data_IF_256036576623
#
_entry.id   IF_256036576623
#
_cell.length_a   1.000
_cell.length_b   1.000
_cell.length_c   1.000
_cell.angle_alpha   90.00
_cell.angle_beta   90.00
_cell.angle_gamma   90.00
#
_symmetry.space_group_name_H-M   'P 1'
#
loop_
_entity.id
_entity.type
_entity.pdbx_description
1 polymer ?
#
# COMPACT_ATOMS: atom_id res chain seq x y z
N UNK A 1 -14.89 -19.97 82.12
CA UNK A 1 -14.92 -20.81 80.84
C UNK A 1 -16.43 -21.14 80.41
N UNK A 2 -16.41 -19.83 79.42
CA UNK A 2 -17.56 -19.61 78.78
C UNK A 2 -17.16 -19.14 77.53
N UNK A 3 -16.63 -19.78 76.20
CA UNK A 3 -16.40 -19.17 74.87
C UNK A 3 -17.67 -18.81 74.33
N UNK A 4 -17.77 -18.01 74.30
CA UNK A 4 -19.06 -17.39 73.35
C UNK A 4 -18.49 -17.37 72.01
N UNK A 5 -18.83 -17.96 71.25
CA UNK A 5 -18.68 -18.35 69.75
C UNK A 5 -19.98 -17.56 68.71
N UNK A 6 -19.48 -16.31 68.55
CA UNK A 6 -19.89 -15.44 67.65
C UNK A 6 -19.97 -15.72 66.33
N UNK A 7 -20.90 -16.31 65.18
CA UNK A 7 -20.57 -16.82 64.06
C UNK A 7 -20.52 -15.07 63.49
N UNK A 8 -19.75 -14.94 62.79
CA UNK A 8 -19.66 -13.99 61.43
C UNK A 8 -19.82 -14.77 60.34
N UNK A 9 -21.51 -14.21 59.98
CA UNK A 9 -21.55 -14.56 58.85
C UNK A 9 -21.06 -13.12 58.02
N UNK A 10 -19.95 -13.43 56.97
CA UNK A 10 -19.84 -12.79 55.86
C UNK A 10 -20.49 -12.22 54.49
N UNK A 11 -20.74 -10.88 54.40
CA UNK A 11 -21.22 -11.03 52.99
C UNK A 11 -21.37 -12.01 51.56
N UNK A 12 -22.46 -12.90 51.10
CA UNK A 12 -21.66 -14.25 50.14
C UNK A 12 -20.80 -13.27 48.93
N UNK A 13 -19.35 -13.90 49.00
CA UNK A 13 -18.80 -14.09 47.21
C UNK A 13 -20.21 -14.48 46.35
N UNK A 14 -21.20 -14.20 46.01
CA UNK A 14 -21.73 -14.87 45.15
C UNK A 14 -20.97 -15.25 43.87
N UNK A 15 -21.19 -16.81 43.72
CA UNK A 15 -20.65 -17.46 43.11
C UNK A 15 -20.84 -16.84 41.19
N UNK A 16 -19.07 -16.80 41.23
CA UNK A 16 -18.99 -17.09 39.18
C UNK A 16 -19.71 -17.98 38.58
N UNK A 17 -20.54 -17.56 38.05
CA UNK A 17 -21.25 -18.74 36.75
C UNK A 17 -22.01 -17.52 35.89
N UNK A 18 -22.48 -18.29 34.75
CA UNK A 18 -23.15 -17.29 33.52
C UNK A 18 -24.51 -16.65 33.97
N UNK A 19 -25.05 -17.02 34.87
CA UNK A 19 -26.59 -16.46 35.31
C UNK A 19 -25.73 -15.17 36.26
N UNK A 20 -24.91 -14.99 37.03
CA UNK A 20 -24.73 -13.81 37.98
C UNK A 20 -23.44 -12.87 36.63
N UNK A 21 -22.86 -13.67 35.97
CA UNK A 21 -22.15 -12.73 35.24
C UNK A 21 -23.22 -11.80 34.22
N UNK A 22 -24.37 -12.29 33.93
CA UNK A 22 -25.60 -11.36 33.38
C UNK A 22 -25.76 -10.49 34.48
N UNK A 23 -26.39 -10.99 35.50
CA UNK A 23 -26.74 -10.35 36.69
C UNK A 23 -26.18 -8.92 36.80
N UNK A 24 -24.61 -9.18 36.93
CA UNK A 24 -23.77 -8.23 37.07
C UNK A 24 -23.80 -6.98 36.25
N UNK A 25 -23.89 -7.75 34.97
CA UNK A 25 -23.87 -6.68 33.69
C UNK A 25 -25.51 -5.35 33.72
N UNK A 26 -26.35 -5.93 34.31
CA UNK A 26 -27.27 -4.99 35.13
C UNK A 26 -26.96 -3.76 35.75
N UNK A 27 -26.20 -4.30 37.11
CA UNK A 27 -25.70 -3.18 38.37
C UNK A 27 -24.60 -1.97 38.21
N UNK A 28 -24.91 -1.32 38.87
CA UNK A 28 -23.27 -0.23 39.27
C UNK A 28 -22.40 -0.61 39.70
N UNK A 29 -22.21 -1.82 40.78
CA UNK A 29 -20.82 -2.49 40.66
C UNK A 29 -20.43 -3.60 40.12
N UNK A 30 -21.12 -3.72 39.13
CA UNK A 30 -21.22 -4.97 37.81
C UNK A 30 -19.63 -4.70 37.26
N UNK A 31 -19.50 -3.84 36.65
CA UNK A 31 -18.07 -3.61 35.85
C UNK A 31 -16.84 -4.06 36.78
N UNK A 32 -16.66 -3.13 37.69
CA UNK A 32 -15.47 -4.12 38.44
C UNK A 32 -15.98 -5.61 39.42
N UNK A 33 -16.91 -6.13 39.32
CA UNK A 33 -16.79 -7.74 39.32
C UNK A 33 -16.54 -8.61 38.01
N UNK A 34 -17.04 -8.42 37.03
CA UNK A 34 -16.71 -8.40 35.79
C UNK A 34 -15.48 -8.69 35.62
N UNK A 35 -14.84 -7.88 35.77
CA UNK A 35 -13.38 -7.44 35.65
C UNK A 35 -12.71 -8.15 36.46
N UNK A 36 -13.11 -8.43 37.82
CA UNK A 36 -12.47 -8.96 38.57
C UNK A 36 -12.96 -11.23 37.90
N UNK A 37 -13.30 -11.28 37.22
CA UNK A 37 -13.60 -12.80 37.10
C UNK A 37 -13.11 -12.61 35.60
N UNK A 38 -12.54 -11.48 34.64
CA UNK A 38 -11.91 -11.65 33.47
C UNK A 38 -10.31 -11.72 33.84
N UNK A 39 -9.83 -11.13 35.00
CA UNK A 39 -8.57 -11.24 35.32
C UNK A 39 -8.24 -12.11 36.58
N UNK A 40 -9.17 -12.99 36.89
CA UNK A 40 -8.92 -14.39 37.52
C UNK A 40 -8.19 -15.32 36.89
N UNK A 41 -7.57 -16.13 37.11
CA UNK A 41 -6.78 -17.18 36.35
C UNK A 41 -7.12 -18.48 36.90
N UNK A 42 -7.73 -18.48 38.04
CA UNK A 42 -8.50 -19.84 38.49
C UNK A 42 -9.85 -20.17 38.00
N UNK A 43 -10.19 -19.17 37.19
CA UNK A 43 -12.04 -19.11 36.66
C UNK A 43 -11.56 -19.50 35.21
N UNK A 44 -12.70 -20.65 34.74
CA UNK A 44 -13.23 -21.44 33.51
C UNK A 44 -12.78 -20.21 32.71
N UNK A 45 -12.25 -20.82 31.28
CA UNK A 45 -11.88 -20.02 30.42
C UNK A 45 -12.96 -18.63 29.54
N UNK A 46 -14.03 -19.74 30.00
CA UNK A 46 -15.89 -19.61 29.25
C UNK A 46 -16.14 -18.36 30.07
N UNK A 47 -16.20 -18.77 31.02
CA UNK A 47 -16.74 -17.70 32.65
C UNK A 47 -16.13 -16.31 32.48
N UNK A 48 -14.38 -16.26 32.09
CA UNK A 48 -13.71 -14.92 31.70
C UNK A 48 -14.25 -14.38 30.44
N UNK A 49 -14.56 -15.16 29.32
CA UNK A 49 -14.70 -14.79 28.49
C UNK A 49 -16.15 -14.23 28.36
N UNK A 50 -17.27 -14.84 29.39
CA UNK A 50 -18.77 -14.14 28.92
C UNK A 50 -18.45 -12.40 29.81
N UNK A 51 -17.80 -12.72 30.78
CA UNK A 51 -17.41 -11.57 31.82
C UNK A 51 -17.30 -11.16 30.95
N UNK A 52 -16.22 -10.87 29.96
CA UNK A 52 -15.20 -9.94 28.72
C UNK A 52 -15.75 -9.34 27.58
N UNK A 53 -17.41 -10.32 27.36
CA UNK A 53 -18.39 -9.98 26.43
C UNK A 53 -19.25 -8.90 26.62
N UNK A 54 -19.41 -9.08 28.18
CA UNK A 54 -20.39 -7.79 28.87
C UNK A 54 -19.37 -6.51 29.51
N UNK A 55 -18.78 -6.97 29.37
CA UNK A 55 -17.76 -5.37 29.60
C UNK A 55 -17.78 -4.56 28.27
N UNK A 56 -17.36 -5.55 27.20
CA UNK A 56 -16.85 -4.59 25.64
C UNK A 56 -18.79 -3.98 25.27
N UNK A 57 -19.72 -5.10 25.64
CA UNK A 57 -20.80 -4.90 25.15
C UNK A 57 -21.64 -3.70 26.26
N UNK A 58 -20.92 -2.80 27.09
CA UNK A 58 -20.95 -1.88 27.76
C UNK A 58 -20.38 -0.63 27.45
N UNK A 59 -19.37 -0.70 26.77
CA UNK A 59 -18.41 0.07 26.25
C UNK A 59 -17.57 0.59 27.16
N UNK A 60 -17.17 -0.70 28.18
CA UNK A 60 -16.31 -0.50 29.56
C UNK A 60 -15.64 -1.07 29.10
N UNK A 61 -14.89 -1.02 27.60
CA UNK A 61 -13.79 -2.56 27.34
C UNK A 61 -11.95 -2.44 27.31
N UNK A 62 -11.82 -0.73 27.57
CA UNK A 62 -10.11 -0.74 27.92
C UNK A 62 -9.70 -1.41 29.60
N UNK A 63 -10.33 -1.70 30.26
CA UNK A 63 -9.72 -2.19 31.56
C UNK A 63 -9.39 -3.80 31.46
N UNK A 64 -10.94 -4.57 30.44
CA UNK A 64 -10.98 -5.28 29.93
C UNK A 64 -9.75 -5.68 28.96
N UNK A 65 -9.17 -5.13 28.21
CA UNK A 65 -8.26 -5.00 26.98
C UNK A 65 -7.14 -5.21 27.79
N UNK A 66 -6.78 -4.03 29.40
CA UNK A 66 -5.64 -4.15 29.85
C UNK A 66 -5.43 -5.54 31.09
N UNK A 67 -6.27 -6.41 31.29
CA UNK A 67 -6.55 -7.21 31.90
C UNK A 67 -6.56 -8.62 30.66
N UNK A 68 -6.55 -8.65 29.42
CA UNK A 68 -5.56 -9.53 28.69
C UNK A 68 -4.44 -9.29 28.36
N UNK A 69 -3.97 -7.71 28.16
CA UNK A 69 -2.41 -7.90 28.04
C UNK A 69 -1.83 -8.18 29.12
N UNK A 70 -1.95 -8.22 30.45
CA UNK A 70 -1.36 -8.56 31.78
C UNK A 70 -1.77 -10.53 31.49
N UNK A 71 -2.58 -11.01 30.99
CA UNK A 71 -2.72 -12.31 31.25
C UNK A 71 -1.61 -12.88 30.66
N UNK A 72 -1.29 -14.12 30.92
CA UNK A 72 -0.21 -15.68 30.80
C UNK A 72 -0.84 -15.70 29.32
N UNK A 73 -0.11 -16.06 28.33
CA UNK A 73 -0.23 -16.38 26.86
C UNK A 73 -1.45 -17.22 26.51
N UNK A 74 -1.08 -18.32 26.99
CA UNK A 74 -1.80 -19.66 26.73
C UNK A 74 -3.02 -19.65 26.98
N UNK A 75 -3.32 -18.89 28.39
CA UNK A 75 -4.80 -18.41 29.14
C UNK A 75 -5.43 -17.75 28.26
N UNK A 76 -4.75 -16.74 27.83
CA UNK A 76 -5.38 -15.71 27.06
C UNK A 76 -6.00 -15.95 25.56
N UNK A 77 -5.19 -16.90 25.01
CA UNK A 77 -5.76 -17.43 24.30
C UNK A 77 -7.17 -18.35 23.94
N UNK A 78 -6.60 -18.97 25.10
CA UNK A 78 -8.17 -20.09 25.48
C UNK A 78 -9.13 -18.66 25.83
N UNK A 79 -9.11 -18.09 26.63
CA UNK A 79 -10.43 -16.72 26.71
C UNK A 79 -10.72 -16.22 25.41
N UNK A 80 -10.02 -16.40 24.88
CA UNK A 80 -10.01 -15.22 23.24
C UNK A 80 -11.14 -16.59 22.50
N UNK A 81 -10.79 -17.17 22.34
CA UNK A 81 -11.40 -19.09 21.62
C UNK A 81 -12.91 -18.81 21.73
N UNK A 82 -13.09 -18.50 23.44
CA UNK A 82 -14.36 -18.93 23.99
C UNK A 82 -14.96 -17.06 23.81
N UNK A 83 -14.09 -15.93 23.49
CA UNK A 83 -14.76 -14.66 23.51
C UNK A 83 -15.32 -14.45 22.15
N UNK A 84 -14.49 -14.98 21.09
CA UNK A 84 -14.83 -14.65 19.77
C UNK A 84 -16.04 -14.94 19.35
N UNK A 85 -16.34 -16.25 19.51
CA UNK A 85 -18.23 -16.69 19.43
C UNK A 85 -19.34 -15.99 19.55
N UNK A 86 -19.44 -15.51 21.05
CA UNK A 86 -19.94 -14.71 21.92
C UNK A 86 -19.91 -13.06 21.27
N UNK A 87 -18.43 -12.38 20.66
CA UNK A 87 -18.64 -11.17 19.62
C UNK A 87 -19.36 -11.13 18.63
N UNK A 88 -19.06 -12.68 18.16
CA UNK A 88 -19.96 -12.62 16.55
C UNK A 88 -21.57 -12.41 16.92
N UNK A 89 -21.82 -13.16 18.04
CA UNK A 89 -23.49 -13.35 17.96
C UNK A 89 -24.01 -11.68 18.17
N UNK A 90 -23.02 -10.74 18.60
CA UNK A 90 -23.47 -9.35 18.62
C UNK A 90 -23.68 -8.77 17.66
N UNK A 91 -22.27 -8.72 16.73
CA UNK A 91 -21.44 -8.07 15.76
C UNK A 91 -22.86 -8.63 14.43
N UNK A 92 -23.12 -10.11 14.59
CA UNK A 92 -24.05 -10.48 13.34
C UNK A 92 -25.08 -9.27 12.89
N UNK A 93 -25.36 -9.57 11.36
CA UNK A 93 -26.19 -8.36 11.10
C UNK A 93 -27.02 -9.72 10.38
N UNK A 94 -27.93 -9.91 9.84
CA UNK A 94 -29.21 -10.72 9.34
C UNK A 94 -29.11 -10.32 7.63
N UNK A 95 -29.16 -8.99 7.58
CA UNK A 95 -29.55 -8.87 6.20
C UNK A 95 -28.28 -8.27 6.25
N UNK A 96 -27.68 -8.26 4.94
CA UNK A 96 -26.54 -7.99 3.92
C UNK A 96 -26.00 -6.32 3.21
N UNK A 97 -27.57 -5.86 3.40
CA UNK A 97 -27.86 -4.63 3.22
C UNK A 97 -28.28 -3.63 4.17
N UNK A 98 -28.08 -4.37 5.23
CA UNK A 98 -28.74 -3.50 6.54
C UNK A 98 -27.17 -2.40 7.30
N UNK A 99 -27.37 -1.45 7.40
CA UNK A 99 -26.07 -1.02 8.16
C UNK A 99 -25.98 -1.27 9.91
N UNK A 100 -24.68 -1.62 10.37
CA UNK A 100 -25.03 -2.25 11.61
C UNK A 100 -25.27 -0.74 12.37
N UNK A 101 -25.83 -1.30 13.68
CA UNK A 101 -25.92 -0.25 14.88
C UNK A 101 -24.68 -0.43 15.36
N UNK A 102 -24.47 0.69 16.82
CA UNK A 102 -23.37 0.81 17.56
C UNK A 102 -23.37 -0.58 18.31
N UNK A 103 -23.91 -1.75 18.69
CA UNK A 103 -23.36 -2.51 19.30
C UNK A 103 -22.40 -3.69 18.62
N UNK A 104 -23.01 -3.48 17.37
CA UNK A 104 -22.24 -4.66 16.22
C UNK A 104 -21.46 -4.04 16.09
N UNK A 105 -21.03 -2.61 15.74
CA UNK A 105 -19.86 -1.79 15.12
C UNK A 105 -18.61 -2.16 16.55
N UNK A 106 -19.25 -1.95 17.79
CA UNK A 106 -18.30 -2.34 19.10
C UNK A 106 -17.43 -3.89 18.91
N UNK A 107 -19.08 -4.63 19.08
CA UNK A 107 -18.39 -6.29 18.95
C UNK A 107 -17.48 -6.81 17.57
N UNK A 108 -17.86 -6.02 16.39
CA UNK A 108 -16.89 -6.13 15.35
C UNK A 108 -15.60 -5.66 15.48
N UNK A 109 -15.81 -4.44 16.17
CA UNK A 109 -13.95 -3.93 16.70
C UNK A 109 -13.31 -4.43 17.39
N UNK A 110 -13.99 -5.13 18.62
CA UNK A 110 -13.47 -5.93 19.82
C UNK A 110 -13.14 -7.37 19.02
N UNK A 111 -13.51 -7.92 18.15
CA UNK A 111 -13.06 -9.04 17.19
C UNK A 111 -11.95 -8.92 16.77
N UNK A 112 -11.68 -7.69 15.73
CA UNK A 112 -10.47 -7.42 15.23
C UNK A 112 -9.20 -7.00 16.60
N UNK A 113 -9.62 -6.31 17.52
CA UNK A 113 -8.73 -6.30 18.55
C UNK A 113 -7.88 -7.29 19.42
N UNK A 114 -9.07 -8.38 19.68
CA UNK A 114 -8.48 -9.74 20.05
C UNK A 114 -7.97 -10.48 18.95
N UNK A 115 -8.29 -10.71 18.07
CA UNK A 115 -7.61 -11.16 16.92
C UNK A 115 -5.62 -11.44 17.43
N UNK A 116 -4.74 -10.32 17.38
CA UNK A 116 -3.50 -10.62 17.84
C UNK A 116 -3.47 -11.46 18.96
N UNK A 117 -4.37 -11.41 19.92
CA UNK A 117 -3.97 -12.69 21.03
C UNK A 117 -4.83 -14.14 20.91
N UNK A 118 -5.34 -14.53 20.03
CA UNK A 118 -5.79 -15.40 19.05
C UNK A 118 -4.62 -16.79 19.00
N UNK A 119 -4.96 -17.64 19.02
CA UNK A 119 -4.37 -19.07 18.70
C UNK A 119 -4.64 -19.12 17.04
N UNK A 120 -3.85 -19.95 16.53
CA UNK A 120 -4.79 -20.10 15.00
C UNK A 120 -5.73 -20.65 14.77
N UNK A 121 -6.76 -21.75 15.31
CA UNK A 121 -7.66 -21.91 15.59
C UNK A 121 -8.82 -20.84 15.28
N UNK A 122 -8.70 -20.14 16.51
CA UNK A 122 -9.73 -18.99 16.90
C UNK A 122 -9.17 -17.58 15.93
N UNK A 123 -8.22 -17.58 15.37
CA UNK A 123 -8.04 -16.78 14.92
C UNK A 123 -8.34 -16.78 12.86
N UNK A 124 -8.38 -17.68 12.39
CA UNK A 124 -8.79 -18.58 11.66
C UNK A 124 -10.57 -18.14 11.56
N UNK A 125 -11.19 -18.32 12.89
CA UNK A 125 -12.56 -18.33 12.95
C UNK A 125 -13.09 -16.36 13.05
N UNK A 126 -11.99 -15.82 13.82
CA UNK A 126 -12.41 -14.19 13.57
C UNK A 126 -12.67 -13.92 12.51
N UNK A 127 -11.21 -14.09 11.49
CA UNK A 127 -11.02 -13.81 10.09
C UNK A 127 -12.46 -14.47 9.24
N UNK A 128 -13.14 -15.37 9.76
CA UNK A 128 -14.13 -15.94 9.19
C UNK A 128 -15.68 -15.15 9.27
N UNK A 129 -15.51 -14.65 10.51
CA UNK A 129 -16.37 -13.48 11.32
C UNK A 129 -16.40 -12.01 10.47
N UNK A 130 -14.90 -11.70 10.26
CA UNK A 130 -15.01 -10.42 9.65
C UNK A 130 -14.97 -10.35 8.27
N UNK A 131 -14.72 -11.39 7.36
CA UNK A 131 -15.24 -11.53 6.47
C UNK A 131 -16.62 -11.65 5.85
N UNK A 132 -17.77 -12.34 6.84
CA UNK A 132 -18.99 -12.06 6.53
C UNK A 132 -19.42 -10.81 7.49
N UNK A 133 -18.44 -10.01 7.86
CA UNK A 133 -19.71 -8.73 8.34
C UNK A 133 -19.16 -7.83 7.82
N UNK A 134 -18.02 -7.61 6.81
CA UNK A 134 -17.71 -6.45 5.78
C UNK A 134 -18.17 -7.21 4.33
N UNK A 135 -17.51 -8.06 4.26
CA UNK A 135 -17.79 -8.80 2.57
C UNK A 135 -19.04 -8.99 2.14
N UNK A 136 -19.63 -7.82 2.26
CA UNK A 136 -20.91 -8.05 1.73
C UNK A 136 -21.84 -7.06 0.75
N UNK A 137 -22.67 -7.27 0.90
CA UNK A 137 -23.78 -5.86 -0.39
C UNK A 137 -23.25 -4.47 -0.12
N UNK A 138 -23.53 -4.16 1.71
CA UNK A 138 -23.61 -3.38 1.99
C UNK A 138 -21.98 -2.63 2.46
N UNK A 139 -20.79 -3.32 1.78
CA UNK A 139 -19.47 -3.22 2.26
C UNK A 139 -18.73 -1.86 2.41
N UNK A 140 -19.40 -0.89 0.84
CA UNK A 140 -19.30 1.05 0.81
C UNK A 140 -18.97 1.31 2.62
N UNK A 141 -20.41 1.43 3.43
CA UNK A 141 -20.77 1.73 4.37
C UNK A 141 -20.03 1.09 5.45
N UNK A 142 -20.09 -0.06 5.63
CA UNK A 142 -19.35 -1.03 6.75
C UNK A 142 -18.05 -0.97 6.74
N UNK A 143 -17.06 -0.70 5.60
CA UNK A 143 -15.89 -0.43 5.83
C UNK A 143 -15.37 0.97 6.74
N UNK A 144 -16.54 1.78 6.55
CA UNK A 144 -16.46 3.27 7.27
C UNK A 144 -16.71 3.33 8.75
N UNK A 145 -17.37 2.13 8.99
CA UNK A 145 -18.36 1.58 10.79
C UNK A 145 -17.38 1.33 11.53
N UNK A 146 -16.78 2.46 12.40
CA UNK A 146 -16.25 2.27 13.69
C UNK A 146 -14.44 2.06 13.97
N UNK A 147 -14.14 2.29 14.43
CA UNK A 147 -12.79 2.36 14.02
C UNK A 147 -11.62 1.48 13.78
N UNK A 148 -11.79 0.72 13.00
CA UNK A 148 -10.79 0.26 12.01
C UNK A 148 -11.74 0.31 10.33
N UNK A 149 -10.66 1.19 9.67
CA UNK A 149 -11.11 0.93 8.38
C UNK A 149 -11.82 -0.18 7.68
N UNK A 150 -12.17 -0.81 6.66
CA UNK A 150 -12.38 -1.87 5.99
C UNK A 150 -11.65 -1.96 5.56
N UNK A 151 -10.42 -1.52 4.73
CA UNK A 151 -9.25 -1.88 3.87
C UNK A 151 -7.69 -2.63 4.99
N UNK A 152 -7.92 -1.54 6.02
CA UNK A 152 -7.27 -2.29 7.14
C UNK A 152 -7.47 -3.97 7.50
N UNK A 153 -8.81 -4.20 7.72
CA UNK A 153 -8.99 -5.35 8.32
C UNK A 153 -8.75 -6.33 6.85
N UNK A 154 -9.16 -5.74 5.78
CA UNK A 154 -9.05 -6.83 4.07
C UNK A 154 -7.36 -7.02 4.64
N UNK A 155 -6.53 -5.90 4.65
CA UNK A 155 -5.12 -6.52 4.76
C UNK A 155 -4.83 -7.62 5.59
N UNK A 156 -5.62 -7.17 7.02
CA UNK A 156 -5.20 -8.12 8.06
C UNK A 156 -5.74 -9.35 7.74
N UNK A 157 -6.62 -9.60 7.13
CA UNK A 157 -7.60 -11.03 6.89
C UNK A 157 -6.84 -11.47 5.76
N UNK A 158 -6.39 -11.02 4.53
CA UNK A 158 -5.38 -11.46 3.44
C UNK A 158 -6.65 -12.12 2.55
N UNK A 159 -6.09 -13.32 1.59
CA UNK A 159 -6.61 -13.98 0.84
C UNK A 159 -8.38 -14.55 0.42
N UNK A 160 -8.92 -14.89 1.18
CA UNK A 160 -10.27 -15.41 1.75
C UNK A 160 -11.25 -14.08 1.75
N UNK A 161 -11.05 -12.94 2.26
CA UNK A 161 -11.55 -11.75 1.58
C UNK A 161 -11.76 -11.57 0.30
N UNK A 162 -11.18 -11.29 -0.09
CA UNK A 162 -10.79 -10.99 -1.74
C UNK A 162 -11.88 -11.82 -2.81
N UNK A 163 -12.08 -13.19 -2.82
CA UNK A 163 -12.88 -13.54 -3.22
C UNK A 163 -14.36 -13.59 -3.04
N UNK A 164 -14.84 -13.04 -1.72
CA UNK A 164 -16.07 -12.72 -1.15
C UNK A 164 -16.24 -11.20 -2.06
N UNK A 165 -15.30 -10.11 -1.66
CA UNK A 165 -14.82 -8.80 -2.14
C UNK A 165 -15.47 -8.69 -3.68
N UNK A 166 -14.61 -10.05 -4.75
CA UNK A 166 -14.76 -10.14 -5.91
C UNK A 166 -16.36 -10.22 -6.78
N UNK A 167 -16.77 -11.01 -5.72
CA UNK A 167 -18.27 -11.42 -5.88
C UNK A 167 -19.22 -9.94 -5.67
N UNK A 168 -18.68 -9.16 -4.45
CA UNK A 168 -19.60 -7.94 -4.03
C UNK A 168 -19.37 -7.11 -5.22
N UNK A 169 -18.21 -7.01 -5.64
CA UNK A 169 -17.89 -6.26 -7.03
C UNK A 169 -18.97 -6.70 -8.40
N UNK A 170 -19.18 -7.69 -8.57
CA UNK A 170 -19.77 -8.60 -9.67
C UNK A 170 -20.76 -7.91 -9.28
N UNK A 171 -21.43 -8.42 -8.04
CA UNK A 171 -22.98 -7.73 -7.90
C UNK A 171 -23.22 -6.23 -7.89
N UNK A 172 -22.42 -5.02 -7.70
CA UNK A 172 -22.79 -4.55 -8.31
C UNK A 172 -22.75 -3.84 -9.45
N UNK A 173 -21.97 -4.85 -10.26
CA UNK A 173 -21.89 -4.67 -12.24
C UNK A 173 -22.74 -5.06 -12.53
N UNK A 174 -23.31 -6.19 -12.03
CA UNK A 174 -24.41 -6.85 -12.72
C UNK A 174 -25.73 -6.72 -12.46
N UNK A 175 -26.19 -5.80 -11.43
CA UNK A 175 -27.51 -5.19 -10.92
C UNK A 175 -28.23 -4.66 -11.99
N UNK A 176 -29.45 -5.26 -11.68
CA UNK A 176 -30.49 -4.78 -12.76
C UNK A 176 -30.93 -3.29 -12.76
N UNK A 177 -31.48 -3.08 -14.28
CA UNK A 177 -31.68 -1.78 -14.08
C UNK A 177 -30.08 -1.04 -14.54
N UNK A 178 -29.55 -0.98 -15.42
CA UNK A 178 -28.37 -0.47 -15.35
C UNK A 178 -27.94 -0.32 -16.91
N UNK A 179 -29.25 -0.08 -18.11
CA UNK A 179 -29.21 -0.07 -19.45
C UNK A 179 -28.41 1.44 -19.69
N UNK A 180 -29.04 2.36 -19.10
CA UNK A 180 -29.03 3.89 -19.05
C UNK A 180 -27.65 4.39 -18.16
N UNK A 181 -27.61 4.19 -16.73
CA UNK A 181 -26.89 4.76 -15.83
C UNK A 181 -26.06 3.31 -15.30
N UNK A 182 -25.03 3.03 -15.18
CA UNK A 182 -24.67 2.00 -14.73
C UNK A 182 -23.77 2.51 -13.06
N UNK A 183 -24.40 1.47 -12.61
CA UNK A 183 -23.77 1.42 -11.00
C UNK A 183 -22.35 1.86 -10.77
N UNK A 184 -22.01 2.71 -9.69
CA UNK A 184 -20.89 2.95 -9.31
C UNK A 184 -20.31 2.18 -8.29
N UNK A 185 -18.30 1.65 -8.77
CA UNK A 185 -18.22 0.62 -8.02
C UNK A 185 -17.45 1.37 -6.82
N UNK A 186 -17.49 1.25 -5.49
CA UNK A 186 -17.61 2.17 -4.53
C UNK A 186 -15.99 2.55 -4.64
N UNK A 187 -15.55 3.54 -3.44
CA UNK A 187 -13.96 3.77 -3.19
C UNK A 187 -13.74 2.43 -2.13
N UNK A 188 -13.53 2.78 -1.12
CA UNK A 188 -13.75 1.79 0.13
C UNK A 188 -13.44 0.25 -0.83
N UNK A 189 -14.59 -0.08 -1.89
CA UNK A 189 -14.42 -1.52 -2.42
C UNK A 189 -13.32 -1.49 -2.86
N UNK A 190 -13.02 -0.42 -4.17
CA UNK A 190 -11.81 -0.57 -4.69
C UNK A 190 -10.39 -1.28 -3.58
N UNK A 191 -10.49 0.23 -2.93
CA UNK A 191 -9.11 -0.36 -1.38
C UNK A 191 -8.99 -1.43 -0.87
N UNK A 192 -10.66 -2.01 -0.69
CA UNK A 192 -10.78 -2.91 -0.09
C UNK A 192 -10.38 -4.28 -0.71
N UNK A 193 -10.37 -4.73 -1.85
CA UNK A 193 -9.69 -5.97 -2.88
C UNK A 193 -8.23 -5.69 -3.23
N UNK A 194 -8.15 -4.29 -3.49
CA UNK A 194 -6.47 -4.15 -3.65
C UNK A 194 -5.80 -4.28 -1.99
N UNK A 195 -6.33 -4.07 -0.96
CA UNK A 195 -5.40 -4.46 -0.03
C UNK A 195 -5.56 -5.75 1.15
N UNK A 196 -6.26 -6.48 0.32
CA UNK A 196 -6.43 -7.73 0.33
C UNK A 196 -5.04 -8.41 0.27
N UNK A 197 -4.22 -7.93 -0.89
CA UNK A 197 -2.97 -8.26 -1.47
C UNK A 197 -2.96 -9.88 -2.03
N UNK A 198 -4.20 -10.04 -2.62
CA UNK A 198 -3.75 -11.46 -4.18
C UNK A 198 -2.99 -10.77 -5.09
N UNK A 199 -2.87 -11.74 -6.45
CA UNK A 199 -2.88 -11.85 -7.86
C UNK A 199 -4.61 -11.65 -8.26
N UNK A 200 -5.28 -12.34 -7.67
CA UNK A 200 -6.58 -12.15 -8.19
C UNK A 200 -7.09 -11.01 -7.79
N UNK A 201 -7.29 -10.50 -6.72
CA UNK A 201 -7.44 -9.20 -6.59
C UNK A 201 -7.02 -7.73 -7.31
N UNK A 202 -5.34 -7.90 -7.78
CA UNK A 202 -5.14 -6.78 -8.41
C UNK A 202 -5.48 -7.33 -9.55
N UNK A 203 -5.51 -8.38 -10.19
CA UNK A 203 -5.97 -8.59 -11.60
C UNK A 203 -7.46 -7.66 -12.20
N UNK A 204 -8.65 -8.18 -10.96
CA UNK A 204 -9.98 -8.02 -10.89
C UNK A 204 -9.95 -6.09 -10.79
N UNK A 205 -8.98 -5.44 -10.40
CA UNK A 205 -8.83 -4.38 -9.76
C UNK A 205 -8.41 -3.44 -11.27
N UNK A 206 -7.18 -3.95 -11.90
CA UNK A 206 -6.87 -3.55 -12.90
C UNK A 206 -7.58 -3.88 -14.33
N UNK A 207 -8.23 -5.00 -14.12
CA UNK A 207 -9.60 -5.21 -14.97
C UNK A 207 -10.70 -4.25 -15.20
N UNK A 208 -10.88 -3.90 -13.40
CA UNK A 208 -12.31 -2.82 -13.78
C UNK A 208 -11.43 -1.17 -14.29
N UNK A 209 -10.47 -0.81 -14.03
CA UNK A 209 -9.65 0.04 -14.34
C UNK A 209 -9.83 0.30 -15.87
N UNK A 210 -9.93 -0.40 -16.76
CA UNK A 210 -10.38 -0.22 -17.81
C UNK A 210 -11.56 -0.71 -18.12
N UNK A 211 -12.70 -0.96 -17.71
CA UNK A 211 -14.23 -1.28 -17.64
C UNK A 211 -14.74 0.43 -18.39
N UNK A 212 -15.06 0.38 -19.46
CA UNK A 212 -16.39 1.43 -19.96
C UNK A 212 -17.46 1.35 -18.98
N UNK A 213 -17.28 1.99 -17.99
CA UNK A 213 -18.61 1.97 -16.95
C UNK A 213 -19.54 3.49 -17.08
N UNK A 214 -18.81 4.54 -17.99
CA UNK A 214 -19.54 5.42 -18.33
C UNK A 214 -18.89 6.33 -16.43
N UNK A 215 -18.12 6.10 -16.34
CA UNK A 215 -17.28 6.67 -15.00
C UNK A 215 -16.04 7.09 -15.54
N UNK A 216 -15.68 8.08 -16.20
CA UNK A 216 -14.03 8.88 -16.43
C UNK A 216 -13.36 9.10 -15.37
N UNK A 217 -13.58 9.01 -14.34
CA UNK A 217 -12.56 8.45 -13.05
C UNK A 217 -12.15 7.35 -12.38
N UNK A 218 -13.10 6.25 -12.94
CA UNK A 218 -13.04 4.77 -11.99
C UNK A 218 -11.73 4.52 -12.87
N UNK A 219 -10.65 4.80 -13.91
CA UNK A 219 -9.24 4.25 -14.06
C UNK A 219 -8.36 4.63 -12.97
N UNK A 220 -8.23 6.20 -12.22
CA UNK A 220 -7.81 7.02 -11.54
C UNK A 220 -8.05 6.58 -10.18
N UNK A 221 -9.35 6.29 -9.41
CA UNK A 221 -9.73 5.52 -8.40
C UNK A 221 -9.48 4.28 -8.49
N UNK A 222 -9.14 3.32 -9.42
CA UNK A 222 -8.90 2.06 -9.38
C UNK A 222 -7.35 1.55 -8.89
N UNK A 223 -6.78 2.68 -9.85
CA UNK A 223 -5.18 2.63 -9.91
C UNK A 223 -4.76 3.36 -8.34
N UNK A 224 -5.53 4.07 -8.04
CA UNK A 224 -4.81 4.76 -6.42
C UNK A 224 -5.38 4.07 -5.60
N UNK A 225 -6.08 3.45 -5.91
CA UNK A 225 -6.45 2.25 -4.93
C UNK A 225 -5.12 0.85 -4.70
N UNK A 226 -4.78 0.46 -5.53
CA UNK A 226 -3.71 -0.10 -5.83
C UNK A 226 -2.45 0.66 -5.19
N UNK A 227 -2.14 1.68 -5.71
CA UNK A 227 -1.28 2.66 -5.10
C UNK A 227 -1.33 2.79 -3.78
N UNK A 228 -2.01 2.92 -2.90
CA UNK A 228 -2.52 2.62 -1.58
C UNK A 228 -2.32 2.03 -0.83
N UNK A 229 -2.50 0.66 -1.67
CA UNK A 229 -2.22 -0.57 -1.34
C UNK A 229 -0.73 -1.71 -1.28
N UNK A 230 -0.11 -1.12 -2.28
CA UNK A 230 1.26 -0.92 -2.46
C UNK A 230 2.22 -0.31 -2.08
N UNK A 231 2.27 0.67 -2.25
CA UNK A 231 3.54 2.33 -2.19
C UNK A 231 2.93 2.75 -1.29
N UNK A 232 1.41 3.42 -0.78
CA UNK A 232 1.36 4.57 0.12
C UNK A 232 0.57 4.07 0.68
N UNK A 233 0.55 3.44 1.72
CA UNK A 233 -0.71 2.83 2.80
C UNK A 233 -0.90 3.65 3.42
N UNK A 234 -2.27 4.03 3.82
CA UNK A 234 -2.58 4.65 5.05
C UNK A 234 -3.69 4.20 6.09
N UNK A 235 -2.88 4.10 7.26
CA UNK A 235 -4.08 2.86 8.21
C UNK A 235 -3.85 1.68 8.32
N UNK A 236 -2.84 1.08 7.54
CA UNK A 236 -2.94 -0.63 7.31
C UNK A 236 -1.52 -0.75 7.12
N UNK A 237 -0.54 -1.84 6.88
CA UNK A 237 0.20 -2.34 6.41
C UNK A 237 0.43 -2.51 4.80
N UNK A 238 1.71 -1.92 4.30
CA UNK A 238 1.81 -2.67 2.63
C UNK A 238 1.23 -3.86 2.52
N UNK A 239 0.66 -3.68 0.96
CA UNK A 239 0.19 -5.33 0.51
C UNK A 239 1.76 -6.04 -0.12
N UNK A 240 2.24 -7.14 0.06
CA UNK A 240 3.11 -7.87 -0.75
C UNK A 240 3.37 -7.45 -2.19
N UNK A 241 4.18 -6.95 -2.77
CA UNK A 241 4.37 -6.51 -4.33
C UNK A 241 4.77 -7.67 -4.97
N UNK A 242 4.57 -9.12 -4.50
CA UNK A 242 4.61 -10.33 -5.45
C UNK A 242 3.01 -10.19 -5.77
N UNK A 243 2.89 -9.85 -5.24
CA UNK A 243 0.87 -9.88 -5.81
C UNK A 243 0.88 -8.96 -6.95
N UNK A 244 1.60 -8.18 -7.71
CA UNK A 244 1.89 -7.32 -8.58
C UNK A 244 2.44 -8.12 -9.68
N UNK A 245 3.24 -9.18 -9.69
CA UNK A 245 4.26 -9.65 -10.38
C UNK A 245 3.00 -10.60 -12.13
N UNK A 246 1.92 -10.83 -11.35
CA UNK A 246 1.87 -11.83 -12.10
C UNK A 246 0.86 -10.76 -13.43
N UNK A 247 0.29 -10.08 -12.77
CA UNK A 247 -0.54 -8.60 -13.41
C UNK A 247 0.28 -7.34 -14.28
N UNK A 248 1.90 -7.72 -13.71
CA UNK A 248 3.08 -6.68 -13.99
C UNK A 248 2.69 -6.11 -15.57
N UNK A 249 2.29 -6.88 -16.44
CA UNK A 249 2.35 -7.13 -17.69
C UNK A 249 1.37 -5.68 -17.99
N UNK A 250 0.05 -6.15 -17.57
CA UNK A 250 -1.32 -5.08 -17.59
C UNK A 250 -1.44 -3.42 -16.76
N UNK A 251 -0.37 -3.88 -15.84
CA UNK A 251 0.07 -2.33 -15.22
C UNK A 251 1.03 -1.69 -16.27
N UNK A 252 1.83 -2.59 -16.53
CA UNK A 252 2.61 -1.88 -17.84
C UNK A 252 1.72 -0.68 -19.14
N UNK A 253 0.98 -1.83 -20.04
CA UNK A 253 0.12 -1.34 -21.12
C UNK A 253 -1.05 -0.05 -20.59
N UNK A 254 -1.31 0.39 -19.01
CA UNK A 254 -1.90 1.04 -18.44
C UNK A 254 -1.12 2.38 -18.14
N UNK A 255 -0.06 1.92 -17.77
CA UNK A 255 1.33 2.93 -17.72
C UNK A 255 1.65 3.53 -18.95
N UNK A 256 1.53 3.22 -20.53
CA UNK A 256 1.75 3.27 -21.74
C UNK A 256 0.61 4.25 -22.28
N UNK A 257 -0.58 3.63 -21.79
CA UNK A 257 -2.05 4.18 -22.31
C UNK A 257 -2.13 5.35 -22.36
N UNK A 258 -1.55 6.42 -23.86
CA UNK A 258 -2.03 7.87 -24.10
C UNK A 258 -3.92 8.13 -23.88
N UNK A 259 -4.58 7.56 -23.57
CA UNK A 259 -5.94 7.65 -23.19
C UNK A 259 -6.28 7.67 -22.00
N UNK A 260 -5.56 7.00 -20.95
CA UNK A 260 -5.62 6.89 -19.43
C UNK A 260 -5.03 8.67 -18.91
N UNK A 261 -6.47 9.17 -17.72
CA UNK A 261 -5.75 10.01 -17.12
C UNK A 261 -4.25 10.17 -16.99
N UNK A 262 -3.39 11.03 -16.60
CA UNK A 262 -2.58 11.40 -16.30
C UNK A 262 -1.96 10.53 -14.79
N UNK A 263 -3.03 10.66 -13.80
CA UNK A 263 -2.71 10.31 -12.30
C UNK A 263 -2.59 8.64 -12.38
N UNK A 264 -3.67 7.97 -13.02
CA UNK A 264 -3.51 6.87 -13.24
C UNK A 264 -2.38 6.44 -13.73
N UNK A 265 -1.80 6.93 -15.16
CA UNK A 265 -0.85 6.42 -15.49
C UNK A 265 0.53 6.31 -14.29
N UNK A 266 0.51 7.56 -13.76
CA UNK A 266 1.53 7.45 -12.70
C UNK A 266 1.90 6.91 -11.70
N UNK A 267 0.44 6.07 -11.21
CA UNK A 267 -0.06 5.56 -10.30
C UNK A 267 0.63 3.65 -10.79
N UNK A 268 0.34 3.62 -12.04
CA UNK A 268 0.95 2.24 -12.33
C UNK A 268 2.45 2.36 -12.76
N UNK A 269 3.00 3.45 -12.98
CA UNK A 269 4.22 3.53 -12.50
C UNK A 269 5.14 3.49 -11.46
N UNK A 270 4.36 4.10 -10.80
CA UNK A 270 4.70 3.73 -8.91
C UNK A 270 4.32 2.42 -8.68
N UNK A 271 3.74 1.39 -8.73
CA UNK A 271 3.28 -0.09 -9.11
C UNK A 271 3.91 -0.68 -9.70
N UNK A 272 4.96 -0.33 -10.87
CA UNK A 272 5.61 -1.02 -11.34
C UNK A 272 6.84 -1.29 -10.61
N UNK A 273 7.38 0.02 -9.95
CA UNK A 273 8.43 0.15 -9.35
C UNK A 273 8.38 -0.55 -7.95
N UNK A 274 7.25 -0.44 -7.42
CA UNK A 274 7.11 -1.03 -6.06
C UNK A 274 6.93 -2.69 -6.22
N UNK A 275 6.82 -3.65 -7.31
CA UNK A 275 7.90 -4.82 -7.44
C UNK A 275 9.24 -4.91 -7.32
N UNK A 276 9.92 -3.77 -7.06
CA UNK A 276 11.43 -3.39 -7.25
C UNK A 276 12.36 -4.61 -7.87
N UNK A 277 13.53 -4.72 -7.46
CA UNK A 277 14.49 -5.07 -8.76
C UNK A 277 15.04 -6.93 -8.25
N UNK A 278 14.89 -7.57 -9.76
CA UNK A 278 15.24 -6.71 -11.08
C UNK A 278 14.16 -6.50 -11.80
N UNK A 279 13.02 -6.68 -11.16
CA UNK A 279 11.36 -7.23 -12.24
C UNK A 279 11.07 -5.80 -12.45
N UNK A 280 11.37 -4.90 -11.65
CA UNK A 280 10.84 -3.16 -11.83
C UNK A 280 11.68 -3.32 -13.00
N UNK A 281 12.81 -3.24 -13.34
CA UNK A 281 13.79 -2.51 -14.32
C UNK A 281 13.23 -2.78 -15.93
N UNK A 282 12.95 -4.16 -16.57
CA UNK A 282 12.95 -4.45 -17.82
C UNK A 282 11.78 -3.65 -18.04
N UNK A 283 9.95 -3.44 -17.76
CA UNK A 283 9.25 -2.64 -17.87
C UNK A 283 9.70 -1.24 -18.25
N UNK A 284 10.26 -1.16 -17.40
CA UNK A 284 10.70 0.82 -17.03
C UNK A 284 11.78 0.63 -18.25
N UNK A 285 12.90 0.09 -18.92
CA UNK A 285 13.58 0.47 -19.83
C UNK A 285 12.70 0.00 -21.03
N UNK A 286 11.52 -0.66 -21.36
CA UNK A 286 10.91 -1.10 -22.34
C UNK A 286 9.92 0.14 -22.35
N UNK A 287 9.92 1.04 -21.72
CA UNK A 287 8.82 2.63 -21.57
C UNK A 287 9.87 3.79 -22.14
N UNK A 288 11.03 3.44 -21.99
CA UNK A 288 11.79 4.38 -22.41
C UNK A 288 12.16 5.61 -23.70
N UNK A 289 11.79 4.39 -24.26
CA UNK A 289 11.55 4.32 -25.74
C UNK A 289 10.80 4.37 -26.49
N UNK A 290 9.46 3.81 -25.89
CA UNK A 290 7.99 4.11 -26.25
C UNK A 290 7.28 5.16 -26.58
N UNK A 291 6.61 5.01 -28.36
CA UNK A 291 5.82 6.27 -28.52
C UNK A 291 5.29 6.59 -27.79
N UNK A 292 4.85 8.05 -27.21
CA UNK A 292 3.80 8.68 -26.28
C UNK A 292 3.57 9.76 -26.59
N UNK A 293 2.22 10.14 -26.37
CA UNK A 293 1.96 12.22 -26.94
C UNK A 293 2.62 12.69 -26.06
N UNK A 294 3.07 12.45 -24.77
CA UNK A 294 3.39 13.28 -23.89
C UNK A 294 5.61 13.42 -23.96
N UNK A 295 6.01 14.17 -24.99
CA UNK A 295 7.80 13.62 -24.94
C UNK A 295 8.17 13.88 -23.62
N UNK A 296 7.77 14.18 -22.64
CA UNK A 296 8.53 13.97 -21.16
C UNK A 296 8.40 12.47 -20.68
N UNK A 297 7.67 11.61 -21.07
CA UNK A 297 7.59 10.35 -20.78
C UNK A 297 8.82 9.58 -20.68
N UNK A 298 9.40 9.71 -21.68
CA UNK A 298 10.51 9.13 -21.61
C UNK A 298 11.64 9.20 -20.59
N UNK A 299 11.13 10.76 -19.65
CA UNK A 299 12.10 11.11 -18.52
C UNK A 299 11.14 10.49 -17.23
N UNK A 300 9.84 10.42 -17.44
CA UNK A 300 9.51 9.55 -16.04
C UNK A 300 10.01 8.45 -15.64
N UNK A 301 9.87 7.26 -17.16
CA UNK A 301 10.36 6.19 -17.32
C UNK A 301 11.90 5.93 -16.69
N UNK A 302 12.71 6.54 -17.55
CA UNK A 302 13.60 6.60 -17.23
C UNK A 302 14.35 7.31 -15.70
N UNK A 303 13.79 8.29 -14.85
CA UNK A 303 14.18 8.26 -13.40
C UNK A 303 13.16 7.29 -12.79
N UNK A 304 12.21 6.78 -13.06
CA UNK A 304 11.89 5.63 -12.51
C UNK A 304 12.18 4.68 -12.58
N UNK A 305 12.78 3.97 -13.51
CA UNK A 305 14.58 2.97 -14.11
C UNK A 305 15.49 3.43 -13.05
N UNK A 306 15.83 4.25 -12.99
CA UNK A 306 16.83 4.79 -11.73
C UNK A 306 16.78 4.49 -10.46
N UNK A 307 15.35 4.89 -10.49
CA UNK A 307 15.09 4.77 -8.82
C UNK A 307 14.85 2.87 -8.66
N UNK A 308 14.29 2.24 -9.29
CA UNK A 308 14.18 1.15 -9.29
C UNK A 308 15.69 0.11 -9.42
N UNK A 309 16.65 0.65 -10.40
CA UNK A 309 17.68 -0.50 -9.83
C UNK A 309 19.21 -0.04 -9.26
N UNK A 310 19.01 1.53 -9.00
CA UNK A 310 19.70 1.84 -8.32
C UNK A 310 21.28 2.53 -9.52
N UNK A 311 22.28 2.55 -8.63
CA UNK A 311 24.05 2.93 -9.36
C UNK A 311 23.54 1.39 -10.63
N UNK A 312 23.46 0.71 -10.62
CA UNK A 312 23.89 -0.47 -11.20
C UNK A 312 23.01 -0.53 -12.48
N UNK A 313 21.88 0.26 -12.94
CA UNK A 313 20.82 0.62 -13.63
C UNK A 313 20.97 1.55 -14.27
N UNK A 314 22.16 2.37 -14.37
CA UNK A 314 22.42 3.96 -14.53
C UNK A 314 22.23 3.42 -16.21
N UNK A 315 23.74 2.77 -16.47
CA UNK A 315 24.06 2.71 -17.90
C UNK A 315 23.19 1.91 -18.72
N UNK A 316 22.11 0.69 -18.43
CA UNK A 316 20.87 -0.01 -19.03
C UNK A 316 19.97 1.18 -19.35
N UNK A 317 19.22 1.92 -18.18
CA UNK A 317 18.44 2.87 -18.26
C UNK A 317 18.97 4.50 -19.56
N UNK A 318 20.09 4.65 -19.14
CA UNK A 318 20.51 5.43 -20.17
C UNK A 318 21.08 5.16 -21.83
N UNK A 319 21.51 4.32 -21.72
CA UNK A 319 21.00 3.31 -23.42
C UNK A 319 19.58 3.05 -24.08
N UNK A 320 18.83 3.24 -23.55
CA UNK A 320 17.06 2.78 -23.32
C UNK A 320 16.91 4.62 -24.17
N UNK A 321 17.45 5.54 -23.82
CA UNK A 321 17.03 6.56 -24.44
C UNK A 321 16.97 6.72 -25.92
N UNK A 322 16.50 7.06 -26.94
CA UNK A 322 16.74 7.49 -28.36
C UNK A 322 17.53 8.62 -28.24
N UNK A 323 18.64 7.98 -29.40
CA UNK A 323 19.25 8.81 -29.22
C UNK A 323 19.46 9.69 -30.69
N UNK A 324 18.53 9.44 -31.45
CA UNK A 324 17.35 10.47 -32.71
C UNK A 324 16.47 11.54 -31.82
N UNK A 325 16.75 11.38 -30.55
CA UNK A 325 15.37 12.07 -29.70
C UNK A 325 15.29 13.74 -29.27
N UNK A 326 14.57 14.37 -28.89
CA UNK A 326 14.72 15.59 -28.59
C UNK A 326 14.83 15.59 -27.39
N UNK A 327 15.75 16.80 -26.66
CA UNK A 327 16.32 16.60 -25.08
C UNK A 327 16.33 17.93 -24.70
N UNK A 328 15.77 18.41 -23.48
CA UNK A 328 15.29 19.66 -22.71
C UNK A 328 16.37 19.61 -21.76
N UNK A 329 17.34 20.13 -21.86
CA UNK A 329 18.46 19.87 -20.95
C UNK A 329 17.91 19.85 -19.44
N UNK A 330 17.04 21.12 -18.77
CA UNK A 330 16.78 21.20 -17.64
C UNK A 330 15.16 19.42 -17.09
N UNK A 331 14.85 19.35 -18.36
CA UNK A 331 14.21 17.68 -17.62
C UNK A 331 15.47 17.10 -17.85
N UNK A 332 16.06 16.65 -18.77
CA UNK A 332 17.56 15.68 -18.85
C UNK A 332 18.42 15.34 -17.29
N UNK A 333 18.75 16.93 -16.94
CA UNK A 333 19.45 16.98 -15.73
C UNK A 333 18.38 16.63 -14.84
N UNK A 334 16.69 17.25 -14.81
CA UNK A 334 16.30 16.98 -13.48
C UNK A 334 16.32 15.40 -13.14
N UNK A 335 15.65 14.87 -14.28
CA UNK A 335 15.31 13.53 -14.08
C UNK A 335 16.19 12.24 -14.36
N UNK A 336 17.73 12.85 -14.87
CA UNK A 336 18.40 11.72 -14.92
C UNK A 336 19.74 11.86 -14.19
N UNK A 337 20.75 12.80 -15.01
CA UNK A 337 22.14 13.27 -14.38
C UNK A 337 21.63 13.85 -13.22
N UNK A 338 20.94 14.39 -12.82
CA UNK A 338 20.59 14.94 -11.49
C UNK A 338 20.21 13.79 -10.72
N UNK A 339 19.46 13.06 -10.87
CA UNK A 339 19.33 11.62 -10.04
C UNK A 339 20.45 10.91 -10.09
N UNK A 340 21.27 10.89 -11.00
CA UNK A 340 22.34 10.17 -11.11
C UNK A 340 23.45 10.65 -10.00
N UNK A 341 23.15 12.08 -9.45
CA UNK A 341 24.50 12.36 -8.74
C UNK A 341 24.11 12.53 -7.45
N UNK A 342 22.66 11.83 -7.20
CA UNK A 342 21.85 11.56 -5.66
C UNK A 342 22.14 10.33 -5.62
N UNK A 343 22.46 9.66 -6.41
CA UNK A 343 23.08 8.04 -6.30
C UNK A 343 23.90 7.39 -5.10
N UNK A 344 23.30 6.34 -4.22
CA UNK A 344 24.46 5.92 -3.76
C UNK A 344 25.00 4.29 -3.69
N UNK A 345 26.00 3.52 -3.84
CA UNK A 345 27.03 4.64 -3.44
C UNK A 345 27.96 5.58 -4.95
N UNK A 346 28.37 6.26 -4.54
CA UNK A 346 28.94 7.78 -4.57
C UNK A 346 29.54 7.06 -6.16
N UNK A 347 30.54 6.09 -5.79
CA UNK A 347 32.11 5.50 -6.70
C UNK A 347 31.40 5.01 -7.95
N UNK A 348 30.00 4.58 -7.13
CA UNK A 348 29.59 3.56 -8.15
C UNK A 348 28.78 3.82 -9.58
N UNK A 349 28.21 5.12 -8.51
CA UNK A 349 27.45 6.43 -9.61
C UNK A 349 28.52 7.26 -10.48
N UNK A 350 29.53 7.44 -10.51
CA UNK A 350 30.68 7.74 -10.84
C UNK A 350 31.13 7.01 -11.85
N UNK A 351 31.54 5.65 -11.41
CA UNK A 351 31.67 4.77 -12.38
C UNK A 351 31.13 4.34 -13.54
N UNK A 352 29.59 4.55 -13.35
CA UNK A 352 28.97 4.21 -14.47
C UNK A 352 28.58 4.73 -15.16
N UNK A 353 28.68 6.44 -14.65
CA UNK A 353 28.73 7.76 -15.46
C UNK A 353 29.92 7.97 -16.47
N UNK A 354 30.85 7.61 -15.88
CA UNK A 354 31.97 7.29 -16.84
C UNK A 354 32.16 6.48 -18.11
N UNK A 355 31.45 5.21 -17.91
CA UNK A 355 31.22 4.11 -18.61
C UNK A 355 30.26 4.53 -19.75
N UNK A 356 29.43 5.83 -19.56
CA UNK A 356 28.63 5.94 -20.60
C UNK A 356 30.08 6.90 -21.40
N UNK A 357 30.82 7.39 -21.28
CA UNK A 357 31.30 8.60 -22.32
C UNK A 357 32.45 7.47 -23.54
N UNK A 358 32.10 6.31 -23.22
CA UNK A 358 32.64 5.57 -24.06
C UNK A 358 31.26 4.77 -24.80
N UNK A 359 29.87 5.26 -24.48
CA UNK A 359 28.74 4.80 -25.30
C UNK A 359 28.95 5.13 -26.30
N UNK A 360 28.63 4.41 -28.21
CA UNK A 360 28.33 4.77 -28.97
C UNK A 360 26.76 6.37 -29.10
N UNK A 361 25.78 6.31 -28.30
CA UNK A 361 25.04 6.93 -28.21
C UNK A 361 25.46 8.46 -28.00
N UNK A 362 25.09 9.17 -28.46
CA UNK A 362 25.19 10.65 -28.30
C UNK A 362 24.79 11.13 -26.86
N UNK A 363 23.27 10.75 -26.80
CA UNK A 363 22.87 11.34 -25.46
C UNK A 363 23.16 10.34 -24.03
N UNK A 364 24.27 9.39 -24.67
CA UNK A 364 24.59 8.70 -23.42
C UNK A 364 25.58 9.11 -22.88
N UNK A 365 26.63 9.89 -23.92
CA UNK A 365 28.01 10.58 -23.86
C UNK A 365 27.40 11.82 -23.30
N UNK A 366 26.16 12.72 -24.32
CA UNK A 366 25.95 13.73 -22.67
C UNK A 366 25.76 13.64 -21.48
N UNK A 367 25.14 12.23 -20.88
CA UNK A 367 24.32 11.94 -19.65
C UNK A 367 25.63 11.59 -18.32
N UNK A 368 26.50 11.32 -19.60
CA UNK A 368 27.82 11.17 -19.05
C UNK A 368 28.78 12.56 -18.48
N UNK A 369 28.87 13.54 -19.07
CA UNK A 369 29.60 14.83 -19.18
C UNK A 369 29.03 15.20 -18.14
N UNK A 370 27.61 15.49 -17.89
CA UNK A 370 26.59 16.55 -17.14
C UNK A 370 26.53 15.39 -15.54
N UNK A 371 26.46 14.53 -15.50
CA UNK A 371 26.32 13.91 -14.27
C UNK A 371 27.79 13.65 -13.69
N UNK A 372 29.42 13.33 -14.46
CA UNK A 372 30.24 14.11 -14.19
C UNK A 372 30.88 15.15 -13.34
N UNK A 373 30.33 15.95 -14.08
CA UNK A 373 30.84 17.49 -13.95
C UNK A 373 29.66 18.03 -12.71
N UNK A 374 28.32 17.38 -12.73
CA UNK A 374 27.53 17.74 -11.46
C UNK A 374 28.06 16.90 -10.04
N UNK A 375 28.97 16.06 -10.54
CA UNK A 375 29.55 15.47 -8.92
C UNK A 375 31.18 15.76 -8.98
N UNK A 376 31.23 16.81 -9.79
CA UNK A 376 32.41 17.42 -9.43
C UNK A 376 33.70 16.54 -9.41
N UNK A 377 33.46 15.68 -10.84
CA UNK A 377 34.74 14.47 -10.73
C UNK A 377 35.74 15.37 -11.61
N UNK A 378 36.85 16.40 -10.74
CA UNK A 378 38.19 16.52 -11.26
C UNK A 378 39.01 15.38 -12.04
N UNK A 379 38.61 14.43 -11.71
CA UNK A 379 39.71 13.35 -12.21
C UNK A 379 39.43 12.76 -13.48
N UNK A 380 38.02 13.05 -13.98
CA UNK A 380 37.54 12.77 -15.00
C UNK A 380 37.97 13.67 -15.67
N UNK A 381 37.81 15.08 -15.98
CA UNK A 381 37.90 16.09 -16.68
C UNK A 381 38.84 15.96 -18.53
N UNK A 382 39.56 15.27 -17.84
CA UNK A 382 40.73 14.77 -19.63
C UNK A 382 39.72 14.14 -20.05
N UNK A 383 38.90 12.96 -19.48
CA UNK A 383 37.95 12.03 -20.25
C UNK A 383 36.76 12.62 -21.37
N UNK A 384 36.35 13.79 -20.22
CA UNK A 384 35.33 14.70 -21.15
C UNK A 384 36.01 15.82 -21.93
N UNK A 385 37.26 16.12 -21.90
CA UNK A 385 38.01 16.88 -22.70
C UNK A 385 38.37 16.22 -23.88
N UNK A 386 38.28 15.01 -23.95
CA UNK A 386 38.53 13.94 -25.36
C UNK A 386 37.20 14.27 -26.21
N UNK A 387 36.35 14.11 -25.93
CA UNK A 387 34.82 14.69 -26.33
C UNK A 387 34.65 16.23 -27.08
N UNK A 388 35.70 17.23 -26.81
CA UNK A 388 35.88 18.34 -27.31
C UNK A 388 35.76 18.45 -29.07
N UNK A 389 36.24 17.35 -29.59
CA UNK A 389 35.75 17.43 -31.30
C UNK A 389 34.75 17.12 -31.63
N UNK A 390 33.38 16.29 -30.40
CA UNK A 390 32.19 15.82 -31.83
C UNK A 390 31.60 17.34 -31.52
N UNK A 391 31.40 17.26 -32.87
CA UNK A 391 29.81 17.73 -33.86
C UNK A 391 28.71 17.39 -33.55
N UNK A 392 28.55 16.14 -33.22
CA UNK A 392 26.93 15.47 -32.37
C UNK A 392 26.30 17.06 -32.12
N UNK A 393 24.98 17.42 -32.13
CA UNK A 393 24.22 18.12 -31.35
C UNK A 393 23.26 17.22 -30.64
N UNK A 394 22.51 18.28 -29.49
CA UNK A 394 21.70 17.71 -28.38
C UNK A 394 20.33 18.30 -29.32
N UNK A 395 19.35 17.88 -30.04
CA UNK A 395 18.42 18.62 -30.47
C UNK A 395 17.18 18.71 -29.13
N UNK A 396 16.52 20.37 -29.11
CA UNK A 396 16.01 20.74 -28.39
C UNK A 396 16.61 21.06 -26.88
N UNK A 397 17.88 21.11 -26.91
CA UNK A 397 18.52 21.59 -25.94
C UNK A 397 18.02 22.31 -25.00
N UNK A 398 17.89 23.86 -25.95
CA UNK A 398 16.68 25.12 -24.69
C UNK A 398 15.43 24.87 -24.17
N UNK A 399 14.86 23.64 -24.78
CA UNK A 399 13.52 23.06 -24.67
C UNK A 399 12.76 24.68 -25.02
N UNK A 400 11.78 25.03 -24.08
CA UNK A 400 10.63 26.10 -24.35
C UNK A 400 11.55 27.68 -24.86
N UNK A 401 12.88 27.39 -24.56
CA UNK A 401 13.60 28.95 -24.53
C UNK A 401 14.57 29.02 -25.96
N UNK A 402 14.15 27.91 -26.66
CA UNK A 402 14.82 28.21 -27.55
C UNK A 402 14.87 29.08 -28.54
N UNK A 403 14.43 30.56 -28.18
CA UNK A 403 14.37 31.89 -29.54
C UNK A 403 15.55 32.28 -29.63
N UNK A 404 16.17 32.37 -31.08
CA UNK A 404 17.05 32.83 -31.24
C UNK A 404 18.65 31.84 -31.00
N UNK A 405 18.85 30.72 -30.49
CA UNK A 405 19.34 30.08 -29.97
C UNK A 405 19.88 28.58 -30.75
N UNK A 406 20.69 28.84 -31.04
CA UNK A 406 21.35 27.29 -31.99
C UNK A 406 21.48 25.85 -30.72
N UNK A 407 21.25 24.98 -30.98
CA UNK A 407 21.53 23.64 -29.88
C UNK A 407 23.10 23.26 -30.09
N UNK A 408 23.79 23.43 -28.90
CA UNK A 408 25.10 23.19 -28.29
C UNK A 408 25.44 21.44 -29.11
N UNK A 409 26.57 21.47 -29.99
CA UNK A 409 27.34 20.14 -29.84
C UNK A 409 27.86 19.61 -28.24
N UNK A 410 27.99 18.44 -28.38
CA UNK A 410 28.47 17.41 -27.61
C UNK A 410 29.94 18.26 -27.19
N UNK A 411 30.95 18.58 -28.41
CA UNK A 411 32.13 18.91 -27.76
C UNK A 411 32.33 20.26 -27.53
N UNK A 412 31.11 21.17 -27.98
CA UNK A 412 31.09 22.83 -27.09
C UNK A 412 30.65 22.67 -25.67
N UNK A 413 29.89 21.32 -25.17
CA UNK A 413 29.56 21.19 -24.11
C UNK A 413 30.22 20.79 -23.24
N UNK A 414 31.56 19.22 -23.84
CA UNK A 414 32.08 18.38 -23.15
C UNK A 414 33.33 19.87 -22.74
N UNK A 415 33.88 20.57 -23.79
CA UNK A 415 35.11 21.63 -23.54
C UNK A 415 34.58 22.49 -22.12
N UNK A 416 33.25 23.27 -22.27
CA UNK A 416 32.47 23.83 -21.05
C UNK A 416 33.19 23.30 -19.65
N UNK A 417 31.89 21.98 -19.21
CA UNK A 417 32.42 21.27 -18.60
C UNK A 417 33.73 20.62 -18.10
N UNK A 418 34.94 20.00 -18.84
CA UNK A 418 36.06 20.29 -18.32
C UNK A 418 36.84 21.47 -18.02
N UNK A 419 36.41 22.40 -18.29
CA UNK A 419 37.33 23.64 -17.91
C UNK A 419 36.91 23.69 -16.47
N UNK A 420 35.60 23.61 -16.36
CA UNK A 420 34.47 24.07 -15.21
C UNK A 420 35.53 23.24 -14.04
N UNK A 421 35.83 21.65 -14.25
CA UNK A 421 36.46 20.93 -13.74
C UNK A 421 37.82 20.80 -13.77
N UNK A 422 38.62 21.84 -14.24
CA UNK A 422 40.01 22.32 -14.02
C UNK A 422 40.79 21.57 -15.07
N UNK A 423 40.59 20.98 -16.02
CA UNK A 423 41.26 20.64 -17.19
C UNK A 423 41.84 21.83 -18.10
N UNK A 424 43.34 21.55 -17.98
CA UNK A 424 44.25 22.29 -18.81
C UNK A 424 44.35 22.53 -20.16
#
# INVERSE_FOLDING_TARGET
MAILTGLAAGPGCDKVDHENIDKWSHTAKGPAKLLRAVSDESIDADLSAHAAANLIKRDDDREAYAAFEAMPAGRRAAVVARLAPRLWETARIESEKELPGKPQVAAKDALVRVRRWADEPARVQIDGYLVDWYCVASYEDRAKAGANPGAAVMRLVGPPAGKKLIGVANAVIAAPGQAKVKNRIGDELLLGLAATGTPDAVKYVVDIARMDRGDATLPTRALSALFKAYVEPDGFAPADPEALVPNLPAIVDIAKDDAIPSQAANDAVALIRAVGPPRCLPPLLGMIGAPHRNPRFKYVAAHNGLKCGGTKAIVDVVRALPDAGTYARDDLNGAISGEITRMTPRDQAQAAARALLGEKSTIARWVGIEALAAMKASEDAPRIAALSSSRERLAGYWGERSEGREDPTLGQRARELANQLGAK
#
